data_IF_505360443889
#
_entry.id   IF_505360443889
#
_cell.length_a   1.000
_cell.length_b   1.000
_cell.length_c   1.000
_cell.angle_alpha   90.00
_cell.angle_beta   90.00
_cell.angle_gamma   90.00
#
_symmetry.space_group_name_H-M   'P 1'
#
loop_
_entity.id
_entity.type
_entity.pdbx_description
1 polymer ?
#
# COMPACT_ATOMS: atom_id res chain seq x y z
N UNK A 1 -23.99 -0.34 -11.71
CA UNK A 1 -23.51 0.16 -9.94
C UNK A 1 -24.32 0.96 -9.64
N UNK A 2 -24.94 1.14 -8.69
CA UNK A 2 -25.99 2.30 -7.93
C UNK A 2 -25.45 3.29 -7.30
N UNK A 3 -25.80 4.21 -6.71
CA UNK A 3 -25.29 5.48 -6.57
C UNK A 3 -24.78 4.66 -4.65
N UNK A 4 -25.40 3.51 -3.94
CA UNK A 4 -25.12 3.47 -2.63
C UNK A 4 -23.77 2.67 -2.97
N UNK A 5 -23.58 1.94 -3.83
CA UNK A 5 -22.47 0.64 -3.86
C UNK A 5 -21.05 1.52 -4.26
N UNK A 6 -21.27 3.05 -5.12
CA UNK A 6 -20.08 3.84 -5.15
C UNK A 6 -19.73 4.33 -3.57
N UNK A 7 -20.97 4.98 -3.00
CA UNK A 7 -20.31 5.52 -1.80
C UNK A 7 -19.62 4.44 -0.75
N UNK A 8 -20.21 3.12 -0.03
CA UNK A 8 -19.65 2.10 0.10
C UNK A 8 -17.87 2.25 -0.35
N UNK A 9 -17.42 2.02 -1.57
CA UNK A 9 -16.08 1.87 -2.01
C UNK A 9 -15.33 3.39 -1.86
N UNK A 10 -15.83 4.35 -2.25
CA UNK A 10 -15.38 5.42 -1.16
C UNK A 10 -15.09 5.52 0.15
N UNK A 11 -15.83 5.11 0.93
CA UNK A 11 -15.90 5.08 2.31
C UNK A 11 -14.76 3.68 2.54
N UNK A 12 -14.74 2.75 1.76
CA UNK A 12 -13.64 1.76 2.31
C UNK A 12 -12.43 2.01 1.82
N UNK A 13 -12.01 2.93 0.78
CA UNK A 13 -10.90 3.70 0.38
C UNK A 13 -10.69 4.10 1.50
N UNK A 14 -11.23 5.48 1.20
CA UNK A 14 -11.05 6.06 2.65
C UNK A 14 -10.60 5.66 4.17
N UNK A 15 -11.35 4.56 4.71
CA UNK A 15 -10.52 3.31 5.90
C UNK A 15 -9.65 3.38 5.44
N UNK A 16 -9.47 2.53 4.59
CA UNK A 16 -8.19 2.00 4.25
C UNK A 16 -7.10 2.81 4.34
N UNK A 17 -6.90 4.07 3.69
CA UNK A 17 -6.17 5.03 4.04
C UNK A 17 -5.97 5.43 5.38
N UNK A 18 -6.94 5.62 6.06
CA UNK A 18 -6.98 6.13 7.82
C UNK A 18 -6.35 5.09 8.52
N UNK A 19 -6.48 3.44 8.44
CA UNK A 19 -6.31 2.39 8.97
C UNK A 19 -5.42 1.90 8.85
N UNK A 20 -4.27 2.33 7.87
CA UNK A 20 -2.80 2.31 7.41
C UNK A 20 -2.00 2.84 8.91
N UNK A 21 -2.33 3.40 9.48
CA UNK A 21 -1.69 4.25 10.79
C UNK A 21 -2.16 3.67 12.09
N UNK A 22 -2.62 2.20 12.11
CA UNK A 22 -2.04 1.53 13.56
C UNK A 22 -1.71 0.67 13.98
N UNK A 23 -0.59 0.69 12.97
CA UNK A 23 0.46 -0.11 12.93
C UNK A 23 1.70 0.84 14.28
N UNK A 24 0.65 0.76 15.15
CA UNK A 24 2.35 1.03 16.59
C UNK A 24 3.35 0.15 15.91
N UNK A 25 3.84 0.16 14.97
CA UNK A 25 5.07 -0.53 14.69
C UNK A 25 6.23 -0.10 15.96
N UNK A 26 6.34 -0.36 17.21
CA UNK A 26 7.03 -0.67 18.59
C UNK A 26 8.95 -0.24 17.79
N UNK A 27 9.43 0.84 18.13
CA UNK A 27 10.98 1.49 18.32
C UNK A 27 11.07 2.38 16.81
N UNK A 28 10.04 2.91 16.03
CA UNK A 28 10.68 3.85 15.35
C UNK A 28 10.44 5.71 15.88
N UNK A 29 11.59 6.36 15.71
CA UNK A 29 11.12 8.02 16.82
C UNK A 29 10.18 8.45 16.17
N UNK A 30 10.01 8.90 17.32
CA UNK A 30 8.01 9.80 17.88
C UNK A 30 8.21 10.95 16.95
N UNK A 31 9.00 10.57 15.29
CA UNK A 31 8.89 12.11 14.47
C UNK A 31 7.26 11.80 14.04
N UNK A 32 6.32 12.14 15.15
CA UNK A 32 4.61 11.59 14.16
C UNK A 32 4.28 12.89 13.18
N UNK A 33 5.60 13.31 12.63
CA UNK A 33 4.88 14.17 11.36
C UNK A 33 4.63 13.47 10.34
N UNK A 34 3.14 13.72 9.79
CA UNK A 34 3.36 12.88 8.22
C UNK A 34 3.55 13.50 7.29
N UNK A 35 4.33 12.70 6.55
CA UNK A 35 5.72 13.50 5.34
C UNK A 35 4.43 13.93 4.12
N UNK A 36 5.12 14.43 3.28
CA UNK A 36 4.73 15.02 2.43
C UNK A 36 3.86 14.27 1.50
N UNK A 37 4.55 13.18 0.92
CA UNK A 37 3.76 11.95 0.40
C UNK A 37 2.64 11.64 0.93
N UNK A 38 2.97 11.28 2.18
CA UNK A 38 1.43 10.99 3.45
C UNK A 38 0.42 11.48 3.35
N UNK A 39 0.50 12.99 3.21
CA UNK A 39 -0.58 14.14 3.41
C UNK A 39 -0.96 13.58 2.10
N UNK A 40 -0.15 13.95 0.71
CA UNK A 40 -0.58 13.82 -0.68
C UNK A 40 -1.99 12.71 -0.76
N UNK A 41 -0.88 11.33 -0.42
CA UNK A 41 -1.78 10.61 -0.39
C UNK A 41 -3.27 10.71 0.40
N UNK A 42 -3.71 11.40 1.45
CA UNK A 42 -4.44 11.46 2.54
C UNK A 42 -5.49 12.39 1.68
N UNK A 43 -5.12 13.06 0.78
CA UNK A 43 -6.24 14.22 0.17
C UNK A 43 -6.66 13.74 -1.68
N UNK A 44 -5.81 12.63 -1.18
CA UNK A 44 -6.36 11.55 -2.48
C UNK A 44 -8.14 11.01 -2.84
N UNK A 45 -8.75 11.73 -3.60
CA UNK A 45 -10.30 10.71 -3.51
C UNK A 45 -10.39 9.29 -3.97
N UNK A 46 -11.06 8.73 -4.14
CA UNK A 46 -11.27 7.34 -4.65
C UNK A 46 -10.42 7.43 -6.14
N UNK A 47 -9.58 6.09 -6.19
CA UNK A 47 -9.16 6.04 -7.87
C UNK A 47 -10.12 5.20 -8.28
N UNK A 48 -10.58 6.17 -9.70
CA UNK A 48 -12.03 5.85 -10.15
C UNK A 48 -11.33 4.24 -10.74
N UNK A 49 -12.08 3.20 -11.13
CA UNK A 49 -12.17 1.73 -11.59
C UNK A 49 -12.15 0.83 -10.91
N UNK A 50 -11.87 1.31 -9.16
CA UNK A 50 -12.36 -0.60 -8.23
C UNK A 50 -13.67 0.01 -7.86
N UNK A 51 -14.01 -1.35 -7.91
CA UNK A 51 -15.97 -1.57 -8.35
C UNK A 51 -15.87 -2.61 -6.62
N UNK A 52 -14.96 -2.89 -6.62
CA UNK A 52 -15.23 -3.72 -5.29
C UNK A 52 -14.58 -3.08 -3.90
N UNK A 53 -15.20 -2.40 -3.04
CA UNK A 53 -15.06 -1.96 -1.56
C UNK A 53 -13.99 -2.66 -0.85
N UNK A 54 -13.89 -4.39 -0.81
CA UNK A 54 -12.66 -4.64 0.20
C UNK A 54 -11.63 -4.19 -0.90
N UNK A 55 -11.13 -4.92 -1.94
CA UNK A 55 -9.91 -3.80 -2.91
C UNK A 55 -9.72 -2.69 -2.91
N UNK A 56 -11.31 -1.76 -2.77
CA UNK A 56 -10.65 -0.29 -2.59
C UNK A 56 -10.22 -0.10 -1.23
N UNK A 57 -10.54 -0.90 0.03
CA UNK A 57 -9.67 -0.62 1.37
C UNK A 57 -8.33 -0.85 0.87
N UNK A 58 -7.90 -2.02 0.69
CA UNK A 58 -6.79 -2.50 0.67
C UNK A 58 -6.02 -1.63 -0.21
N UNK A 59 -6.36 -1.48 -1.17
CA UNK A 59 -5.92 -0.56 -2.11
C UNK A 59 -5.67 0.91 -1.60
N UNK A 60 -6.09 1.47 -0.91
CA UNK A 60 -6.02 2.42 0.10
C UNK A 60 -5.05 2.65 0.96
N UNK A 61 -5.32 1.41 1.91
CA UNK A 61 -4.24 0.68 2.85
C UNK A 61 -2.89 0.46 2.22
N UNK A 62 -2.54 -0.09 1.07
CA UNK A 62 -1.47 -0.04 0.31
C UNK A 62 -0.83 1.27 -0.17
N UNK A 63 -1.44 2.24 0.04
CA UNK A 63 -1.11 3.31 -1.28
C UNK A 63 -0.89 4.38 -0.09
N UNK A 64 -1.53 4.12 0.64
CA UNK A 64 -0.87 5.25 1.87
C UNK A 64 1.03 4.67 2.88
N UNK A 65 0.99 2.74 2.87
CA UNK A 65 2.01 2.71 3.04
C UNK A 65 3.18 2.78 2.47
N UNK A 66 2.76 2.84 1.04
CA UNK A 66 4.08 3.11 -0.05
C UNK A 66 4.90 4.74 0.02
N UNK A 67 3.37 5.43 -0.13
CA UNK A 67 3.93 7.01 0.64
C UNK A 67 4.66 7.40 1.82
N UNK A 68 4.36 6.55 2.70
CA UNK A 68 5.25 6.35 4.06
C UNK A 68 6.72 6.38 3.64
N UNK A 69 6.64 4.72 2.82
CA UNK A 69 7.71 4.49 2.13
C UNK A 69 9.01 5.43 1.21
N UNK A 70 8.38 6.20 0.75
CA UNK A 70 8.73 7.80 0.03
C UNK A 70 9.25 8.61 0.78
N UNK A 71 8.35 8.61 1.91
CA UNK A 71 8.58 9.95 2.71
C UNK A 71 9.78 8.92 3.73
N UNK A 72 10.02 7.98 4.28
CA UNK A 72 10.77 7.36 4.98
C UNK A 72 12.37 7.37 3.95
N UNK A 73 12.05 7.25 3.04
CA UNK A 73 13.63 7.17 1.94
C UNK A 73 13.91 8.43 1.43
N UNK A 74 12.96 9.57 2.03
CA UNK A 74 13.12 11.23 1.40
C UNK A 74 13.53 11.66 0.21
N UNK A 75 12.43 10.64 -0.17
CA UNK A 75 12.17 10.92 -2.00
C UNK A 75 11.12 12.68 -1.76
N UNK A 76 11.06 13.26 -3.18
CA UNK A 76 10.67 14.45 -3.60
C UNK A 76 9.09 14.07 -3.31
N UNK A 77 8.32 14.85 -3.13
CA UNK A 77 6.87 14.38 -2.79
C UNK A 77 6.43 14.20 -4.45
N UNK A 78 6.87 15.04 -5.33
CA UNK A 78 6.45 14.63 -7.02
C UNK A 78 6.65 13.09 -7.42
N UNK A 79 7.31 12.43 -6.37
CA UNK A 79 7.64 11.11 -6.58
C UNK A 79 6.07 10.19 -6.10
N UNK A 80 5.66 10.54 -5.04
CA UNK A 80 4.09 10.11 -4.99
C UNK A 80 3.31 10.82 -6.09
N UNK A 81 3.32 12.14 -6.12
CA UNK A 81 2.34 12.60 -7.09
C UNK A 81 2.34 11.31 -8.45
N UNK A 82 3.61 11.25 -9.26
CA UNK A 82 3.90 10.65 -10.56
C UNK A 82 3.32 9.33 -10.25
N UNK A 83 3.86 8.37 -9.15
CA UNK A 83 3.18 7.59 -8.64
C UNK A 83 1.47 7.25 -8.47
N UNK A 84 0.97 8.11 -7.72
CA UNK A 84 -0.55 8.37 -8.11
C UNK A 84 -0.93 8.06 -9.08
N UNK A 85 -0.70 8.86 -10.06
CA UNK A 85 -1.05 9.58 -11.13
C UNK A 85 -0.98 7.89 -12.14
N UNK A 86 0.14 7.59 -12.13
CA UNK A 86 0.25 6.55 -13.12
C UNK A 86 -0.19 4.88 -12.48
N UNK A 87 -0.62 4.95 -11.50
CA UNK A 87 -1.74 3.85 -10.60
C UNK A 87 -2.81 4.08 -10.86
N UNK A 88 -3.81 5.69 -10.86
CA UNK A 88 -4.71 6.09 -11.57
C UNK A 88 -5.11 5.60 -12.93
N UNK A 89 -4.18 5.94 -13.93
CA UNK A 89 -4.16 5.24 -15.32
C UNK A 89 -4.12 3.84 -15.57
N UNK A 90 -3.25 3.04 -14.75
CA UNK A 90 -3.41 1.33 -14.84
C UNK A 90 -4.34 0.89 -14.40
N UNK A 91 -5.31 1.65 -13.39
CA UNK A 91 -6.38 1.21 -13.15
C UNK A 91 -7.47 1.37 -13.90
N UNK A 92 -7.86 2.92 -14.71
CA UNK A 92 -8.82 2.90 -15.59
C UNK A 92 -8.22 2.02 -16.66
N UNK A 93 -7.02 1.99 -17.57
CA UNK A 93 -6.26 1.30 -18.41
C UNK A 93 -7.08 -0.31 -17.86
N UNK A 94 -6.77 -1.05 -17.03
CA UNK A 94 -7.44 -2.28 -16.74
C UNK A 94 -8.72 -2.67 -16.79
N UNK A 95 -9.28 -1.60 -16.15
CA UNK A 95 -10.91 -1.46 -16.22
C UNK A 95 -11.47 -1.17 -17.57
N UNK A 96 -11.33 -0.78 -18.48
CA UNK A 96 -11.29 -0.30 -19.73
C UNK A 96 -11.20 -1.41 -20.22
N UNK A 97 -10.15 -1.95 -20.32
CA UNK A 97 -9.83 -3.60 -21.16
C UNK A 97 -10.74 -4.63 -20.53
N UNK A 98 -11.87 -4.39 -19.91
CA UNK A 98 -12.94 -5.38 -19.52
C UNK A 98 -11.81 -7.01 -19.16
N UNK A 99 -11.01 -7.20 -18.10
CA UNK A 99 -10.54 -8.19 -18.02
C UNK A 99 -10.99 -9.33 -17.36
N UNK A 100 -12.74 -9.08 -16.78
CA UNK A 100 -13.15 -10.37 -16.34
C UNK A 100 -13.26 -10.33 -14.73
N UNK A 101 -11.72 -9.07 -14.38
CA UNK A 101 -11.25 -9.32 -13.00
C UNK A 101 -11.59 -8.21 -12.17
N UNK A 102 -11.94 -7.57 -11.24
CA UNK A 102 -11.51 -6.19 -10.49
C UNK A 102 -9.77 -5.93 -10.33
N UNK A 103 -9.60 -4.87 -10.15
CA UNK A 103 -8.32 -3.97 -9.59
C UNK A 103 -8.01 -4.90 -8.37
N UNK A 104 -7.02 -5.04 -8.19
CA UNK A 104 -7.01 -6.03 -6.20
C UNK A 104 -5.56 -5.32 -6.26
N UNK A 105 -5.72 -5.11 -4.65
CA UNK A 105 -4.09 -4.47 -3.76
C UNK A 105 -2.77 -5.32 -4.31
N UNK A 106 -2.58 -6.36 -4.74
CA UNK A 106 -1.54 -6.65 -5.49
C UNK A 106 -1.17 -6.36 -6.51
N UNK A 107 -1.97 -6.01 -7.31
CA UNK A 107 -1.59 -5.35 -8.69
C UNK A 107 -1.25 -3.93 -8.56
N UNK A 108 -1.77 -3.28 -7.42
CA UNK A 108 -0.79 -2.07 -7.03
C UNK A 108 0.59 -1.73 -5.94
N UNK A 109 0.64 -3.23 -5.97
CA UNK A 109 1.67 -3.48 -5.55
C UNK A 109 3.01 -3.89 -6.68
N UNK A 110 2.13 -5.08 -7.16
CA UNK A 110 3.18 -5.13 -8.60
C UNK A 110 3.96 -3.45 -9.12
N UNK A 111 2.89 -2.76 -9.47
CA UNK A 111 3.00 -1.38 -9.93
C UNK A 111 3.91 -0.91 -9.80
N UNK A 112 3.65 -0.82 -7.97
CA UNK A 112 4.81 -0.16 -7.24
C UNK A 112 6.21 -0.73 -7.23
N UNK A 113 6.51 -2.22 -7.39
CA UNK A 113 7.71 -3.14 -7.35
C UNK A 113 8.26 -2.75 -8.57
N UNK A 114 7.45 -2.80 -9.46
CA UNK A 114 8.22 -2.14 -11.23
C UNK A 114 8.69 -1.02 -11.33
N UNK A 115 8.03 0.26 -10.65
CA UNK A 115 8.47 1.24 -10.39
C UNK A 115 9.51 1.85 -9.83
N UNK A 116 9.78 1.28 -8.34
CA UNK A 116 10.58 0.91 -7.77
C UNK A 116 12.22 0.49 -8.03
N UNK A 117 11.97 -0.78 -8.83
CA UNK A 117 13.25 -1.21 -9.44
C UNK A 117 13.63 -0.35 -10.62
N UNK A 118 12.66 0.07 -11.38
CA UNK A 118 13.38 1.04 -12.57
C UNK A 118 13.85 1.87 -11.96
N UNK A 119 13.43 2.66 -11.18
CA UNK A 119 13.70 4.07 -10.55
C UNK A 119 14.59 4.05 -9.43
N UNK A 120 14.99 3.01 -8.65
CA UNK A 120 15.46 2.89 -7.27
C UNK A 120 17.09 1.80 -7.27
N UNK A 121 17.47 1.00 -8.42
CA UNK A 121 18.39 -0.28 -8.12
C UNK A 121 18.16 -0.67 -7.28
N UNK A 122 17.46 -1.87 -6.80
CA UNK A 122 17.16 -1.75 -5.20
C UNK A 122 18.67 -3.18 -5.08
N UNK A 123 18.63 -3.58 -4.31
CA UNK A 123 19.66 -4.50 -3.37
C UNK A 123 18.77 -5.33 -4.36
N UNK A 124 19.66 -6.60 -4.70
CA UNK A 124 19.10 -7.87 -4.17
C UNK A 124 18.83 -8.57 -3.26
N UNK A 125 17.06 -9.04 -2.92
CA UNK A 125 16.66 -9.38 -1.87
C UNK A 125 15.25 -7.99 -0.92
N UNK A 126 15.67 -6.89 -2.04
CA UNK A 126 14.86 -5.86 -1.10
C UNK A 126 14.11 -5.44 -2.02
N UNK A 127 13.55 -6.01 -2.52
CA UNK A 127 12.16 -6.36 -3.72
C UNK A 127 11.22 -7.20 -2.97
N UNK A 128 11.89 -8.21 -2.48
CA UNK A 128 10.93 -9.28 -1.98
C UNK A 128 10.78 -8.85 -0.74
N UNK A 129 11.30 -8.82 -0.23
CA UNK A 129 11.19 -8.16 1.40
C UNK A 129 10.06 -7.01 1.48
N UNK A 130 10.21 -6.09 0.52
CA UNK A 130 9.34 -4.98 0.26
C UNK A 130 7.48 -5.14 0.18
N UNK A 131 7.92 -5.90 -0.85
CA UNK A 131 6.05 -7.14 -1.49
C UNK A 131 6.01 -7.81 -0.33
N UNK A 132 6.93 -8.82 0.10
CA UNK A 132 5.79 -9.03 1.46
C UNK A 132 5.62 -8.45 2.86
N UNK A 133 6.44 -7.36 2.86
CA UNK A 133 5.70 -6.36 3.91
C UNK A 133 4.23 -6.15 3.44
N UNK A 134 4.54 -5.19 2.53
CA UNK A 134 3.28 -4.62 1.47
C UNK A 134 2.32 -5.73 1.62
N UNK A 135 2.06 -7.26 1.05
CA UNK A 135 1.14 -8.23 1.39
C UNK A 135 0.60 -8.26 2.40
N UNK A 136 1.18 -8.47 3.58
CA UNK A 136 1.10 -8.81 4.48
C UNK A 136 0.06 -7.57 5.01
N UNK A 137 0.87 -6.30 5.20
CA UNK A 137 0.03 -5.13 6.62
C UNK A 137 -1.35 -4.97 5.48
N UNK A 138 -1.40 -5.46 4.12
CA UNK A 138 -2.51 -4.98 3.09
C UNK A 138 -3.75 -5.23 4.11
N UNK A 139 -3.89 -6.52 4.32
CA UNK A 139 -4.75 -7.21 4.55
C UNK A 139 -5.47 -6.55 6.11
N UNK A 140 -7.04 -6.56 5.58
CA UNK A 140 -7.86 -6.27 6.87
C UNK A 140 -7.78 -7.21 8.23
N UNK A 141 -7.44 -6.33 9.40
CA UNK A 141 -7.05 -7.20 11.02
C UNK A 141 -8.48 -8.02 10.84
N UNK A 142 -8.29 -9.47 10.76
CA UNK A 142 -9.61 -10.30 11.53
C UNK A 142 -9.77 -10.73 9.71
N UNK A 143 -9.63 -11.16 8.35
CA UNK A 143 -10.14 -12.12 7.75
C UNK A 143 -9.26 -12.82 7.21
N UNK A 144 -8.62 -13.49 8.71
CA UNK A 144 -8.53 -14.67 8.47
C UNK A 144 -9.70 -15.88 8.31
N UNK A 145 -9.60 -16.00 6.87
CA UNK A 145 -10.27 -17.28 6.38
C UNK A 145 -9.06 -18.48 7.11
N UNK A 146 -9.66 -18.85 7.82
CA UNK A 146 -8.88 -20.32 9.27
C UNK A 146 -8.53 -21.30 8.17
N UNK A 147 -7.02 -20.99 8.17
CA UNK A 147 -6.41 -21.99 7.43
C UNK A 147 -5.40 -22.41 8.50
N UNK A 148 -5.56 -23.68 9.34
CA UNK A 148 -4.85 -23.98 9.93
C UNK A 148 -3.38 -24.02 9.84
N UNK A 149 -2.39 -23.43 10.04
CA UNK A 149 -0.94 -23.83 9.71
C UNK A 149 0.10 -23.62 11.54
N UNK A 150 -0.15 -24.58 11.87
CA UNK A 150 0.96 -25.26 12.97
C UNK A 150 2.87 -24.63 12.46
N UNK A 151 3.18 -23.63 13.20
CA UNK A 151 4.69 -24.18 13.62
C UNK A 151 5.46 -22.83 13.24
N UNK A 152 6.23 -22.87 14.63
CA UNK A 152 7.53 -22.17 14.38
C UNK A 152 7.77 -20.52 15.18
N UNK A 153 8.12 -20.33 16.23
CA UNK A 153 8.58 -18.94 16.53
C UNK A 153 9.88 -18.66 15.88
N UNK A 154 9.90 -17.94 15.91
CA UNK A 154 10.88 -17.14 15.27
C UNK A 154 11.47 -15.63 15.67
N UNK A 155 12.54 -15.37 16.27
CA UNK A 155 12.92 -14.03 17.05
C UNK A 155 13.19 -12.92 16.21
N UNK A 156 12.85 -11.60 16.62
CA UNK A 156 13.31 -11.11 15.69
C UNK A 156 15.02 -10.34 16.35
N UNK A 157 15.94 -10.31 15.80
CA UNK A 157 16.94 -10.49 15.63
C UNK A 157 17.80 -9.96 14.53
N UNK A 158 17.41 -8.70 13.73
CA UNK A 158 17.79 -8.20 13.01
C UNK A 158 18.25 -6.35 12.94
N UNK A 159 18.01 -5.70 14.11
CA UNK A 159 18.22 -4.39 14.24
C UNK A 159 19.36 -4.59 15.26
N UNK A 160 20.69 -4.48 14.77
CA UNK A 160 21.56 -3.69 15.25
C UNK A 160 23.02 -4.42 14.64
N UNK A 161 23.59 -3.79 13.43
CA UNK A 161 25.27 -3.45 13.58
C UNK A 161 25.59 -2.30 12.39
N UNK A 162 25.45 -1.09 12.81
CA UNK A 162 26.89 -0.34 12.10
C UNK A 162 26.70 0.90 12.82
N UNK A 163 27.66 0.47 13.83
CA UNK A 163 28.24 1.64 14.97
C UNK A 163 29.78 1.31 15.50
N UNK A 164 30.97 1.61 15.28
CA UNK A 164 32.12 0.79 15.92
C UNK A 164 32.53 -0.25 15.56
#
# INVERSE_FOLDING_TARGET
MGLMEQQAVDRAFRAGLLEAGDSRATGLSEDSSVGAGELLVLGTRRLAGIDDPQAAYETGRVLRMIARLFDAARAPATVSEQFRDNLQAAIMSHHMRRSGKSWRCRDTIDMFIEMYERVLTPKPGELDAVRQFLELKSRKPGSSTSETRKSGGWGLGWLNRAAA
#
